data_IF_353146734962
#
_entry.id   IF_353146734962
#
_cell.length_a   1.000
_cell.length_b   1.000
_cell.length_c   1.000
_cell.angle_alpha   90.00
_cell.angle_beta   90.00
_cell.angle_gamma   90.00
#
_symmetry.space_group_name_H-M   'P 1'
#
loop_
_entity.id
_entity.type
_entity.pdbx_description
1 polymer ?
#
# COMPACT_ATOMS: atom_id res chain seq x y z
N UNK A 1 6.95 6.72 11.18
CA UNK A 1 6.97 6.78 12.44
C UNK A 1 5.75 7.97 13.05
N UNK A 2 5.06 7.64 13.85
CA UNK A 2 3.35 8.09 14.08
C UNK A 2 2.70 7.53 13.08
N UNK A 3 1.79 6.61 13.76
CA UNK A 3 0.28 5.67 13.29
C UNK A 3 -0.46 5.29 14.58
N UNK A 4 0.66 5.25 15.51
CA UNK A 4 0.20 3.59 16.27
C UNK A 4 0.27 4.21 17.58
N UNK A 5 -0.71 4.79 18.72
CA UNK A 5 -1.36 5.00 19.48
C UNK A 5 -2.53 3.96 19.75
N UNK A 6 -3.40 4.26 18.30
CA UNK A 6 -4.96 4.10 18.66
C UNK A 6 -5.54 3.16 19.28
N UNK A 7 -5.04 2.16 19.46
CA UNK A 7 -5.75 0.90 20.44
C UNK A 7 -5.17 0.89 21.54
N UNK A 8 -4.27 1.56 22.29
CA UNK A 8 -3.62 1.16 23.80
C UNK A 8 -2.11 0.19 23.65
N UNK A 9 -1.79 1.41 24.19
CA UNK A 9 0.12 1.00 24.84
C UNK A 9 -0.11 -0.65 25.74
N UNK A 10 -0.86 -1.70 25.42
CA UNK A 10 -0.59 -2.65 26.18
C UNK A 10 -0.01 -3.64 25.12
N UNK A 11 0.72 -4.79 25.30
CA UNK A 11 1.93 -5.26 25.03
C UNK A 11 1.28 -6.79 24.80
N UNK A 12 0.01 -6.85 24.48
CA UNK A 12 -1.20 -7.80 24.29
C UNK A 12 -1.40 -7.87 22.85
N UNK A 13 -0.95 -8.62 22.09
CA UNK A 13 -1.21 -9.13 20.88
C UNK A 13 -2.90 -9.39 20.99
N UNK A 14 -3.91 -8.79 20.06
CA UNK A 14 -5.17 -8.71 20.38
C UNK A 14 -5.23 -10.30 19.14
N UNK A 15 -5.85 -12.00 19.38
CA UNK A 15 -5.66 -12.44 18.88
C UNK A 15 -6.99 -12.39 17.31
N UNK A 16 -6.43 -11.89 15.88
CA UNK A 16 -6.90 -11.87 14.70
C UNK A 16 -7.32 -12.83 14.32
N UNK A 17 -8.65 -13.25 14.04
CA UNK A 17 -9.00 -14.52 13.22
C UNK A 17 -9.33 -13.83 11.71
N UNK A 18 -7.79 -14.47 11.09
CA UNK A 18 -7.68 -14.99 9.44
C UNK A 18 -8.65 -14.93 9.07
N UNK A 19 -9.67 -15.60 8.99
CA UNK A 19 -10.89 -16.40 8.42
C UNK A 19 -12.47 -15.48 8.15
N UNK A 20 -12.28 -14.16 9.07
CA UNK A 20 -13.64 -13.29 9.05
C UNK A 20 -12.95 -11.96 9.14
N UNK A 21 -11.75 -12.16 10.01
CA UNK A 21 -10.94 -10.72 10.58
C UNK A 21 -11.84 -10.41 11.87
N UNK A 22 -12.33 -10.95 12.38
CA UNK A 22 -12.82 -10.59 13.78
C UNK A 22 -11.38 -10.49 14.87
N UNK A 23 -11.66 -8.89 15.33
CA UNK A 23 -10.14 -8.30 16.15
C UNK A 23 -10.22 -9.10 17.28
N UNK A 24 -11.74 -9.06 17.94
CA UNK A 24 -12.14 -9.12 19.84
C UNK A 24 -12.96 -9.90 19.82
N UNK A 25 -14.32 -9.91 18.85
CA UNK A 25 -15.27 -10.65 18.94
C UNK A 25 -15.03 -11.96 18.14
N UNK A 26 -15.70 -12.95 19.42
CA UNK A 26 -15.88 -14.08 19.36
C UNK A 26 -16.88 -14.45 19.22
N UNK A 27 -17.52 -16.01 19.22
CA UNK A 27 -19.27 -16.67 19.41
C UNK A 27 -18.98 -16.29 21.07
N UNK A 28 -17.89 -16.49 21.88
CA UNK A 28 -17.96 -16.11 23.23
C UNK A 28 -18.75 -14.81 23.88
N UNK A 29 -18.57 -13.91 22.77
CA UNK A 29 -18.96 -12.24 23.37
C UNK A 29 -20.61 -11.68 24.23
N UNK A 30 -19.84 -11.50 25.21
CA UNK A 30 -20.73 -11.04 26.42
C UNK A 30 -20.90 -12.91 27.15
N UNK A 31 -21.23 -12.00 28.43
CA UNK A 31 -21.43 -13.21 28.99
C UNK A 31 -21.99 -15.00 28.93
N UNK A 32 -21.44 -15.63 28.34
CA UNK A 32 -21.89 -16.68 27.43
C UNK A 32 -22.42 -16.70 26.50
N UNK A 33 -21.83 -15.50 25.59
CA UNK A 33 -22.23 -15.39 24.45
C UNK A 33 -23.01 -14.39 23.94
N UNK A 34 -23.87 -14.18 25.45
CA UNK A 34 -24.92 -13.59 24.82
C UNK A 34 -25.04 -12.22 23.94
N UNK A 35 -23.89 -11.46 23.89
CA UNK A 35 -24.06 -10.28 22.77
C UNK A 35 -23.77 -10.74 21.37
N UNK A 36 -23.26 -12.07 21.26
CA UNK A 36 -22.90 -12.61 20.28
C UNK A 36 -23.98 -12.23 19.17
N UNK A 37 -24.26 -11.70 17.57
CA UNK A 37 -25.10 -11.56 17.12
C UNK A 37 -25.89 -10.69 17.09
N UNK A 38 -25.62 -10.11 18.12
CA UNK A 38 -26.31 -8.23 18.33
C UNK A 38 -26.16 -7.39 16.94
N UNK A 39 -26.45 -6.66 16.30
CA UNK A 39 -26.16 -5.30 16.17
C UNK A 39 -26.01 -3.96 16.41
N UNK A 40 -27.06 -4.19 17.61
CA UNK A 40 -27.48 -2.57 18.84
C UNK A 40 -26.03 -2.99 20.09
N UNK A 41 -24.74 -2.32 19.82
CA UNK A 41 -23.74 -2.05 20.65
C UNK A 41 -24.09 -1.13 21.47
N UNK A 42 -25.34 -0.46 22.04
CA UNK A 42 -25.88 0.38 22.66
C UNK A 42 -26.15 -0.04 23.91
N UNK A 43 -26.87 -1.32 23.67
CA UNK A 43 -27.48 -2.26 25.12
C UNK A 43 -26.47 -2.48 25.93
N UNK A 44 -25.02 -3.09 25.36
CA UNK A 44 -24.05 -3.00 26.50
C UNK A 44 -22.83 -2.53 26.57
N UNK A 45 -22.65 -1.78 25.45
CA UNK A 45 -21.67 -0.66 26.03
C UNK A 45 -22.23 0.68 25.82
N UNK A 46 -21.36 1.70 26.55
CA UNK A 46 -21.77 3.34 27.19
C UNK A 46 -20.56 4.31 26.14
N UNK A 47 -20.94 4.43 25.17
CA UNK A 47 -19.97 5.64 24.44
C UNK A 47 -18.94 6.39 25.26
N UNK A 48 -19.52 7.09 26.59
CA UNK A 48 -18.61 8.00 26.83
C UNK A 48 -17.76 7.09 28.04
N UNK A 49 -17.81 5.87 28.07
CA UNK A 49 -17.44 4.61 29.29
C UNK A 49 -16.07 4.12 28.39
N UNK A 50 -16.59 3.88 27.22
CA UNK A 50 -15.01 2.85 26.62
C UNK A 50 -14.06 3.39 25.74
N UNK A 51 -13.24 3.07 25.13
CA UNK A 51 -11.78 3.65 25.25
C UNK A 51 -10.89 4.22 25.92
N UNK A 52 -11.10 4.66 27.18
CA UNK A 52 -10.51 5.59 28.40
C UNK A 52 -9.08 5.75 27.87
N UNK A 53 -8.44 4.35 27.32
CA UNK A 53 -6.88 4.49 27.57
C UNK A 53 -6.38 4.40 26.42
N UNK A 54 -7.39 4.97 25.24
CA UNK A 54 -7.06 4.67 23.33
C UNK A 54 -7.55 6.39 23.57
N UNK A 55 -6.52 7.23 23.58
CA UNK A 55 -6.69 8.62 23.06
C UNK A 55 -7.17 8.84 21.77
N UNK A 56 -6.31 8.35 20.72
CA UNK A 56 -6.71 8.95 19.62
C UNK A 56 -7.49 8.03 18.89
N UNK A 57 -8.15 7.01 19.27
CA UNK A 57 -9.61 6.32 18.52
C UNK A 57 -10.66 6.49 19.54
N UNK A 58 -10.73 7.24 20.69
CA UNK A 58 -11.51 7.55 21.45
C UNK A 58 -12.41 8.87 21.06
N UNK A 59 -12.07 9.88 20.42
CA UNK A 59 -12.72 10.99 20.03
C UNK A 59 -13.55 10.93 18.58
N UNK A 60 -12.87 9.83 17.86
CA UNK A 60 -13.62 9.11 16.33
C UNK A 60 -14.68 8.27 17.36
N UNK A 61 -14.57 7.39 17.61
CA UNK A 61 -15.46 6.52 18.31
C UNK A 61 -16.93 7.53 18.99
N UNK A 62 -16.93 8.30 19.67
CA UNK A 62 -17.40 9.21 20.26
C UNK A 62 -18.51 9.75 19.41
N UNK A 63 -17.52 10.28 17.99
CA UNK A 63 -18.24 11.38 16.72
C UNK A 63 -18.74 10.69 16.17
N UNK A 64 -18.47 9.39 15.66
CA UNK A 64 -19.05 8.45 15.03
C UNK A 64 -20.47 7.00 15.35
N UNK A 65 -19.69 7.04 16.95
CA UNK A 65 -20.83 6.20 17.84
C UNK A 65 -20.23 4.90 17.26
N UNK A 66 -21.51 4.13 16.88
CA UNK A 66 -21.69 2.76 17.27
C UNK A 66 -21.48 2.19 15.29
N UNK A 67 -21.44 3.19 15.01
CA UNK A 67 -21.38 2.76 13.79
C UNK A 67 -19.59 2.22 13.18
N UNK A 68 -18.89 2.79 13.66
CA UNK A 68 -17.17 2.44 13.93
C UNK A 68 -17.10 1.21 14.53
N UNK A 69 -17.83 0.90 14.81
CA UNK A 69 -17.57 -0.39 15.62
C UNK A 69 -17.27 -1.40 14.98
N UNK A 70 -18.18 -1.52 13.90
CA UNK A 70 -17.70 -3.10 13.07
C UNK A 70 -16.56 -2.81 12.39
N UNK A 71 -16.06 -1.47 11.66
CA UNK A 71 -15.21 -1.12 11.48
C UNK A 71 -14.40 -1.94 11.68
N UNK A 72 -13.71 -1.62 13.43
CA UNK A 72 -12.90 -2.46 13.79
C UNK A 72 -12.59 -3.72 14.40
N UNK A 73 -14.09 -3.77 15.40
CA UNK A 73 -14.06 -5.00 15.86
C UNK A 73 -14.57 -6.14 15.02
N UNK A 74 -14.77 -5.96 13.86
CA UNK A 74 -16.20 -6.95 12.88
C UNK A 74 -17.68 -7.01 13.22
N UNK A 75 -17.92 -8.08 12.87
CA UNK A 75 -19.12 -7.84 12.63
C UNK A 75 -20.16 -8.47 13.57
N UNK A 76 -19.57 -8.93 14.91
CA UNK A 76 -19.92 -9.52 15.90
C UNK A 76 -21.10 -10.70 15.49
N UNK A 77 -20.84 -11.24 14.68
CA UNK A 77 -21.11 -12.68 13.90
C UNK A 77 -22.50 -12.03 13.13
N UNK A 78 -23.49 -10.55 12.92
CA UNK A 78 -24.14 -10.23 11.96
C UNK A 78 -23.59 -9.91 10.58
N UNK A 79 -24.28 -9.85 10.06
CA UNK A 79 -24.18 -9.69 8.25
C UNK A 79 -23.88 -8.09 7.87
N UNK A 80 -23.87 -6.99 9.16
CA UNK A 80 -23.08 -5.79 9.03
C UNK A 80 -22.01 -5.61 8.32
N UNK A 81 -21.71 -5.23 7.48
CA UNK A 81 -20.55 -5.15 6.68
C UNK A 81 -19.50 -4.03 7.24
N UNK A 82 -18.24 -3.96 7.39
CA UNK A 82 -17.13 -3.27 7.87
C UNK A 82 -17.32 -1.99 7.00
N UNK A 83 -17.06 -1.01 7.79
CA UNK A 83 -18.00 0.34 7.72
C UNK A 83 -16.24 1.02 7.47
N UNK A 84 -15.27 0.98 6.98
CA UNK A 84 -13.45 1.22 6.76
C UNK A 84 -13.50 2.45 6.61
N UNK A 85 -14.20 3.30 5.67
CA UNK A 85 -14.47 4.79 4.90
C UNK A 85 -14.95 5.47 6.08
N UNK A 86 -15.58 4.76 6.86
CA UNK A 86 -15.79 5.94 7.98
C UNK A 86 -15.37 6.60 9.38
N UNK A 87 -13.83 5.86 9.05
CA UNK A 87 -12.32 6.30 9.95
C UNK A 87 -11.67 6.53 8.63
N UNK A 88 -11.32 5.89 7.79
CA UNK A 88 -9.93 5.81 6.61
C UNK A 88 -10.82 7.23 5.47
N UNK A 89 -10.42 8.48 5.99
CA UNK A 89 -11.00 9.33 5.76
C UNK A 89 -9.87 10.55 5.95
N UNK A 90 -9.96 11.69 5.61
CA UNK A 90 -8.65 12.68 5.46
C UNK A 90 -8.78 13.79 6.80
N UNK A 91 -10.12 13.53 7.49
CA UNK A 91 -10.78 14.55 8.27
C UNK A 91 -9.88 13.38 10.09
N UNK A 92 -10.47 12.05 9.80
CA UNK A 92 -10.52 11.79 10.87
C UNK A 92 -8.69 10.79 10.97
N UNK A 93 -8.52 10.20 10.00
CA UNK A 93 -6.65 9.88 9.52
C UNK A 93 -6.25 10.30 8.50
N UNK A 94 -5.45 11.66 8.42
CA UNK A 94 -5.10 12.42 7.32
C UNK A 94 -3.96 11.93 6.66
N UNK A 95 -3.23 11.10 7.69
CA UNK A 95 -2.11 10.57 7.62
C UNK A 95 -1.75 9.20 6.96
N UNK A 96 -2.91 8.72 7.09
CA UNK A 96 -3.09 7.26 6.68
C UNK A 96 -4.00 6.89 5.20
N UNK A 97 -3.59 6.11 4.58
CA UNK A 97 -3.87 5.47 3.48
C UNK A 97 -4.85 6.44 2.84
N UNK A 98 -4.40 7.72 1.55
CA UNK A 98 -5.27 8.14 1.05
C UNK A 98 -5.97 7.95 0.01
N UNK A 99 -7.46 7.60 0.46
CA UNK A 99 -8.08 7.22 -1.10
C UNK A 99 -8.54 8.29 -1.53
N UNK A 100 -7.72 9.71 -1.79
CA UNK A 100 -8.30 10.45 -2.33
C UNK A 100 -7.10 11.16 -3.81
N UNK A 101 -7.74 10.65 -4.85
CA UNK A 101 -7.27 11.15 -5.99
C UNK A 101 -8.12 10.79 -7.38
N UNK A 102 -7.37 11.15 -8.68
CA UNK A 102 -8.44 10.73 -9.66
C UNK A 102 -8.26 9.09 -10.02
N UNK A 103 -7.11 8.71 -9.30
CA UNK A 103 -7.50 6.79 -10.29
C UNK A 103 -7.06 5.99 -8.54
N UNK A 104 -7.25 5.14 -8.71
CA UNK A 104 -7.44 4.03 -7.20
C UNK A 104 -7.35 2.67 -7.76
N UNK A 105 -6.53 2.13 -6.55
CA UNK A 105 -6.46 0.60 -6.57
C UNK A 105 -7.48 -0.16 -6.65
N UNK A 106 -8.50 -0.35 -8.13
CA UNK A 106 -9.51 -1.48 -8.44
C UNK A 106 -9.07 -2.41 -9.17
N UNK A 107 -10.09 -3.64 -9.12
CA UNK A 107 -10.18 -4.20 -10.26
C UNK A 107 -10.19 -4.25 -11.27
N UNK A 108 -11.25 -2.87 -11.78
CA UNK A 108 -11.99 -1.73 -12.97
C UNK A 108 -10.54 -0.77 -13.53
N UNK A 109 -9.83 -0.98 -14.28
CA UNK A 109 -8.56 -0.04 -14.71
C UNK A 109 -9.21 1.24 -15.32
N UNK A 110 -10.51 1.12 -15.71
CA UNK A 110 -11.07 2.63 -16.09
C UNK A 110 -11.61 3.48 -15.09
N UNK A 111 -11.66 2.54 -13.75
CA UNK A 111 -12.67 3.08 -12.42
C UNK A 111 -12.03 4.49 -11.81
N UNK A 112 -12.64 5.53 -12.11
CA UNK A 112 -11.79 6.69 -11.13
C UNK A 112 -12.64 6.75 -10.04
N UNK A 113 -13.22 5.58 -9.15
CA UNK A 113 -14.83 5.61 -7.97
C UNK A 113 -13.52 5.35 -6.98
N UNK A 114 -13.40 6.28 -5.61
CA UNK A 114 -13.29 6.01 -4.58
C UNK A 114 -13.23 4.18 -3.72
N UNK A 115 -12.57 3.84 -3.72
CA UNK A 115 -13.06 2.76 -2.92
C UNK A 115 -13.65 2.35 -1.90
N UNK A 116 -14.54 1.52 -2.29
CA UNK A 116 -15.75 0.96 -1.45
C UNK A 116 -16.18 0.17 -0.44
N UNK A 117 -16.06 0.06 0.78
CA UNK A 117 -15.77 -0.92 2.59
C UNK A 117 -15.59 -2.15 1.99
N UNK A 118 -16.60 -2.41 0.83
CA UNK A 118 -16.97 -4.18 0.31
C UNK A 118 -14.96 -4.11 -0.33
N UNK A 119 -14.33 -3.17 -1.35
CA UNK A 119 -13.54 -3.35 -1.78
C UNK A 119 -12.03 -3.10 -0.91
N UNK A 120 -12.43 -2.27 0.51
CA UNK A 120 -11.07 -2.63 1.25
C UNK A 120 -11.11 -3.62 2.12
N UNK A 121 -12.24 -4.40 2.42
CA UNK A 121 -12.07 -5.86 3.17
C UNK A 121 -11.84 -7.17 1.92
N UNK A 122 -11.43 -6.82 1.01
CA UNK A 122 -10.65 -7.31 -0.92
C UNK A 122 -9.55 -7.85 -0.01
N UNK A 123 -8.59 -6.64 0.14
CA UNK A 123 -7.44 -6.47 0.42
C UNK A 123 -7.08 -6.83 2.15
N UNK A 124 -7.94 -5.90 3.14
CA UNK A 124 -8.01 -5.83 4.12
C UNK A 124 -8.71 -6.47 5.01
N UNK A 125 -8.69 -7.90 5.10
CA UNK A 125 -9.97 -8.92 5.19
C UNK A 125 -9.46 -8.65 7.40
N UNK A 126 -8.65 -8.45 7.97
CA UNK A 126 -8.20 -8.58 9.35
C UNK A 126 -7.31 -7.65 9.24
N UNK A 127 -6.91 -6.86 10.37
CA UNK A 127 -6.31 -6.01 11.41
C UNK A 127 -6.12 -6.14 12.66
N UNK A 128 -4.91 -6.27 13.51
CA UNK A 128 -4.92 -6.17 14.67
C UNK A 128 -4.66 -4.88 15.53
N UNK A 129 -5.13 -3.32 14.70
CA UNK A 129 -5.05 -2.10 15.01
C UNK A 129 -4.25 -2.38 16.16
N UNK A 130 -3.49 -2.97 16.65
CA UNK A 130 -2.11 -2.20 17.24
C UNK A 130 -1.79 -1.10 16.12
N UNK A 131 -1.64 -1.84 15.11
CA UNK A 131 -1.37 -0.74 13.71
C UNK A 131 -0.52 -0.70 13.16
N UNK A 132 0.94 -1.16 14.05
CA UNK A 132 2.10 -1.76 12.57
C UNK A 132 1.73 -2.42 11.69
N UNK A 133 1.81 -2.04 10.54
CA UNK A 133 0.98 -2.83 9.27
C UNK A 133 1.75 -3.97 9.61
N UNK A 134 1.48 -5.41 9.71
CA UNK A 134 2.10 -6.48 9.55
C UNK A 134 0.57 -7.30 7.98
N UNK A 135 1.88 -7.50 7.17
CA UNK A 135 1.41 -8.41 6.19
C UNK A 135 0.81 -9.64 5.87
N UNK A 136 0.68 -9.82 7.30
CA UNK A 136 0.32 -10.98 7.29
C UNK A 136 -0.96 -11.18 8.17
N UNK A 137 -1.19 -10.17 8.95
CA UNK A 137 -2.14 -10.05 9.93
C UNK A 137 -3.02 -9.07 9.04
N UNK A 138 -2.70 -8.28 8.54
CA UNK A 138 -3.25 -6.92 8.54
C UNK A 138 -3.99 -7.05 6.69
N UNK A 139 -3.12 -8.05 5.98
CA UNK A 139 -3.82 -8.26 4.37
C UNK A 139 -4.67 -9.91 4.58
N UNK A 140 -5.25 -9.58 3.17
CA UNK A 140 -6.60 -11.00 3.32
C UNK A 140 -5.03 -12.06 2.39
N UNK A 141 -5.35 -13.14 2.58
CA UNK A 141 -4.00 -14.01 2.88
C UNK A 141 -4.64 -14.86 1.13
N UNK A 142 -4.20 -14.46 0.29
CA UNK A 142 -4.58 -14.98 -1.23
C UNK A 142 -3.62 -15.98 -1.40
N UNK A 143 -4.09 -17.09 -2.32
CA UNK A 143 -3.77 -18.30 -2.51
C UNK A 143 -2.16 -17.70 -3.26
N UNK A 144 -0.94 -18.62 -3.21
CA UNK A 144 0.31 -18.55 -3.58
C UNK A 144 0.28 -18.97 -5.38
N UNK A 145 0.76 -19.62 -5.73
CA UNK A 145 1.18 -19.88 -7.13
C UNK A 145 0.36 -21.49 -7.14
N UNK A 146 0.92 -22.42 -5.99
CA UNK A 146 0.32 -23.90 -5.71
C UNK A 146 -0.71 -23.94 -5.18
N UNK A 147 -2.21 -22.78 -5.21
CA UNK A 147 -3.25 -22.64 -4.65
C UNK A 147 -3.29 -23.12 -3.09
N UNK A 148 -2.39 -22.55 -2.47
CA UNK A 148 -2.28 -22.86 -0.93
C UNK A 148 -2.25 -21.57 -0.24
N UNK A 149 -2.34 -21.23 0.68
CA UNK A 149 -2.80 -20.35 1.60
C UNK A 149 -1.62 -19.93 2.44
N UNK A 150 -0.34 -19.62 2.37
CA UNK A 150 0.97 -19.86 3.02
C UNK A 150 1.17 -17.82 3.28
N UNK A 151 1.63 -18.20 4.45
CA UNK A 151 2.21 -16.22 5.23
C UNK A 151 2.98 -15.51 3.78
N UNK A 152 2.64 -14.60 3.26
CA UNK A 152 3.89 -13.48 2.76
C UNK A 152 5.26 -13.28 3.11
N UNK A 153 6.01 -13.13 2.05
CA UNK A 153 7.29 -13.30 2.46
C UNK A 153 7.71 -11.73 2.49
N UNK A 154 7.37 -11.22 1.63
CA UNK A 154 7.37 -9.28 1.51
C UNK A 154 6.16 -8.91 1.06
N UNK A 155 5.87 -7.87 0.93
CA UNK A 155 4.58 -6.76 0.52
C UNK A 155 4.23 -7.20 -0.97
N UNK A 156 5.67 -7.25 -1.78
CA UNK A 156 5.51 -7.91 -3.05
C UNK A 156 4.82 -8.82 -3.49
N UNK A 157 5.06 -10.06 -2.90
CA UNK A 157 4.35 -11.32 -2.93
C UNK A 157 2.72 -11.18 -2.45
N UNK A 158 2.32 -10.30 -2.08
CA UNK A 158 1.09 -9.87 -1.69
C UNK A 158 0.44 -9.38 -3.24
N UNK A 159 1.43 -8.52 -4.10
CA UNK A 159 0.97 -7.76 -5.18
C UNK A 159 0.96 -8.91 -5.91
N UNK A 160 1.75 -9.60 -6.13
CA UNK A 160 2.29 -10.26 -7.28
C UNK A 160 1.17 -11.81 -7.31
N UNK A 161 0.74 -12.04 -6.22
CA UNK A 161 -0.05 -12.90 -6.01
C UNK A 161 -1.73 -13.11 -6.87
N UNK A 162 -2.10 -11.52 -6.71
CA UNK A 162 -2.94 -10.89 -8.03
C UNK A 162 -2.13 -10.35 -9.27
N UNK A 163 -1.10 -10.11 -9.19
CA UNK A 163 -0.84 -9.81 -10.86
C UNK A 163 0.28 -10.84 -11.66
N UNK A 164 -0.70 -12.05 -11.44
CA UNK A 164 -0.44 -13.40 -11.95
C UNK A 164 -1.55 -13.85 -13.00
N UNK A 165 -0.56 -14.01 -14.29
CA UNK A 165 -1.49 -14.13 -15.36
C UNK A 165 -1.91 -15.73 -15.16
N UNK A 166 -1.27 -16.14 -14.91
CA UNK A 166 -1.16 -17.99 -14.70
C UNK A 166 -2.02 -18.12 -13.04
N UNK A 167 -2.22 -17.30 -12.25
CA UNK A 167 -2.88 -17.86 -11.21
C UNK A 167 -3.16 -16.44 -10.34
N UNK A 168 -4.21 -15.94 -11.10
CA UNK A 168 -5.24 -15.18 -10.61
C UNK A 168 -5.97 -15.36 -9.28
N UNK A 169 -6.47 -14.44 -8.54
CA UNK A 169 -7.29 -14.78 -7.34
C UNK A 169 -8.91 -14.85 -7.93
N UNK A 170 -9.48 -16.26 -7.22
CA UNK A 170 -10.72 -16.46 -7.84
C UNK A 170 -11.88 -15.40 -7.30
N UNK A 171 -12.68 -14.44 -7.91
CA UNK A 171 -13.95 -13.30 -7.84
C UNK A 171 -12.92 -12.53 -7.91
N UNK A 172 -11.56 -12.32 -7.97
CA UNK A 172 -10.78 -11.03 -7.89
C UNK A 172 -9.67 -10.92 -9.59
N UNK A 173 -10.25 -11.38 -10.49
CA UNK A 173 -9.49 -11.66 -11.54
C UNK A 173 -9.94 -10.61 -12.40
N UNK A 174 -8.29 -10.08 -12.87
CA UNK A 174 -8.27 -8.39 -13.77
C UNK A 174 -8.73 -8.95 -15.05
N UNK A 175 -9.90 -8.17 -15.49
CA UNK A 175 -10.10 -8.24 -16.85
C UNK A 175 -9.09 -7.43 -17.94
N UNK A 176 -8.52 -7.99 -18.12
CA UNK A 176 -7.37 -7.67 -19.45
C UNK A 176 -6.96 -8.55 -20.21
N UNK A 177 -6.35 -8.29 -21.28
CA UNK A 177 -5.95 -9.16 -22.06
C UNK A 177 -4.88 -9.70 -21.81
N UNK A 178 -4.32 -11.60 -22.10
CA UNK A 178 -3.39 -12.56 -21.45
C UNK A 178 -1.72 -11.68 -21.51
N UNK A 179 -2.00 -11.01 -22.68
CA UNK A 179 -0.54 -10.36 -23.22
C UNK A 179 -0.26 -8.72 -22.17
N UNK A 180 -1.79 -8.55 -21.14
CA UNK A 180 -1.37 -7.42 -20.70
C UNK A 180 -0.26 -7.37 -19.75
N UNK A 181 0.60 -6.51 -19.90
CA UNK A 181 1.50 -6.54 -18.61
C UNK A 181 0.94 -6.56 -17.29
N UNK A 182 -0.12 -5.71 -16.83
CA UNK A 182 -0.40 -5.55 -15.56
C UNK A 182 -1.16 -7.24 -15.16
N UNK A 183 -1.61 -8.00 -15.73
CA UNK A 183 -1.29 -9.29 -15.24
C UNK A 183 -0.06 -10.28 -14.79
N UNK A 184 0.78 -10.05 -15.86
CA UNK A 184 2.21 -10.56 -15.85
C UNK A 184 3.29 -9.98 -14.99
N UNK A 185 3.21 -9.20 -14.18
CA UNK A 185 4.26 -8.79 -13.53
C UNK A 185 5.17 -9.79 -12.17
N UNK A 186 4.09 -10.98 -12.00
CA UNK A 186 5.02 -12.15 -11.48
C UNK A 186 6.10 -12.44 -12.35
N UNK A 187 5.99 -12.80 -13.79
CA UNK A 187 7.14 -12.95 -14.60
C UNK A 187 8.24 -11.70 -14.71
N UNK A 188 7.56 -10.58 -14.96
CA UNK A 188 8.54 -9.35 -15.10
C UNK A 188 8.95 -9.18 -13.58
N UNK A 189 8.96 -8.90 -12.60
CA UNK A 189 9.18 -8.34 -11.48
C UNK A 189 10.45 -9.81 -11.00
N UNK A 190 10.22 -11.12 -11.50
CA UNK A 190 11.22 -12.55 -10.99
C UNK A 190 12.50 -12.50 -11.98
N UNK A 191 12.41 -11.47 -12.93
CA UNK A 191 13.12 -11.35 -13.60
C UNK A 191 13.61 -10.32 -14.10
N UNK A 192 12.89 -9.28 -13.93
CA UNK A 192 13.25 -7.94 -14.54
C UNK A 192 13.79 -6.70 -13.31
N UNK A 193 13.47 -6.83 -12.21
CA UNK A 193 13.40 -5.57 -11.24
C UNK A 193 14.64 -5.55 -10.31
N UNK A 194 15.51 -5.16 -10.65
CA UNK A 194 16.91 -5.02 -10.07
C UNK A 194 17.33 -3.51 -9.70
N UNK A 195 17.41 -2.93 -8.78
CA UNK A 195 18.44 -1.61 -8.25
C UNK A 195 19.39 -1.79 -7.16
N UNK A 196 20.53 -1.25 -7.44
CA UNK A 196 21.95 -1.29 -7.34
C UNK A 196 22.25 -1.93 -5.84
N UNK A 197 23.64 -2.58 -6.01
CA UNK A 197 24.59 -3.20 -6.41
C UNK A 197 25.22 -4.35 -6.64
N UNK A 198 25.17 -5.05 -7.51
CA UNK A 198 26.68 -6.14 -7.02
C UNK A 198 27.96 -5.36 -8.57
N UNK A 199 29.02 -5.10 -8.60
CA UNK A 199 30.11 -4.35 -8.63
C UNK A 199 30.64 -6.17 -7.99
N UNK A 200 30.24 -7.30 -9.19
CA UNK A 200 30.78 -8.61 -8.40
C UNK A 200 30.68 -9.72 -9.93
N UNK A 201 31.02 -9.97 -10.64
CA UNK A 201 31.17 -10.99 -12.13
C UNK A 201 29.36 -11.27 -12.25
N UNK A 202 28.50 -10.58 -12.17
CA UNK A 202 26.96 -10.77 -12.44
C UNK A 202 26.50 -9.43 -12.50
N UNK A 203 27.12 -8.40 -13.50
CA UNK A 203 27.51 -7.65 -12.62
C UNK A 203 27.01 -5.44 -12.95
N UNK A 204 26.50 -5.37 -13.58
CA UNK A 204 25.90 -4.12 -13.74
C UNK A 204 24.72 -3.49 -12.82
N UNK A 205 24.77 -2.89 -11.81
CA UNK A 205 24.29 -2.20 -10.93
C UNK A 205 23.86 -0.53 -12.10
N UNK A 206 22.39 -0.09 -11.46
CA UNK A 206 22.08 0.95 -12.09
C UNK A 206 22.95 1.90 -11.10
N UNK A 207 23.95 2.90 -11.63
CA UNK A 207 24.91 3.65 -10.93
C UNK A 207 23.42 5.14 -10.93
N UNK A 208 24.48 5.79 -10.35
CA UNK A 208 23.89 7.58 -10.21
C UNK A 208 22.09 7.01 -9.12
N UNK A 209 21.81 6.73 -8.14
CA UNK A 209 21.23 6.40 -7.05
C UNK A 209 21.34 7.89 -5.96
N UNK A 210 20.64 8.62 -5.29
CA UNK A 210 21.27 9.44 -4.24
C UNK A 210 21.83 9.05 -3.32
N UNK A 211 22.65 9.69 -2.37
CA UNK A 211 23.49 9.27 -1.32
C UNK A 211 22.49 8.81 -0.19
N UNK A 212 22.84 7.65 0.56
CA UNK A 212 21.95 7.16 1.59
C UNK A 212 21.35 5.84 1.06
N UNK A 213 20.54 6.47 -0.60
CA UNK A 213 19.88 5.19 -1.22
C UNK A 213 20.89 4.25 -1.35
N UNK A 214 20.40 2.80 -1.37
CA UNK A 214 20.75 1.44 -1.44
C UNK A 214 19.15 0.38 -1.27
N UNK A 215 19.44 0.05 -2.67
CA UNK A 215 18.09 -1.09 -2.78
C UNK A 215 19.31 -2.33 -2.21
N UNK A 216 18.55 -3.34 -1.78
CA UNK A 216 19.08 -4.52 -1.06
C UNK A 216 18.86 -5.52 -2.93
N UNK A 217 19.03 -5.40 -3.37
CA UNK A 217 18.86 -6.19 -4.87
C UNK A 217 17.76 -5.82 -5.05
N UNK A 218 16.64 -5.71 -4.86
CA UNK A 218 15.42 -5.78 -5.35
C UNK A 218 14.16 -4.33 -4.83
N UNK A 219 14.18 -3.78 -5.70
CA UNK A 219 12.72 -2.71 -6.33
C UNK A 219 11.56 -3.42 -5.44
N UNK A 220 10.56 -2.44 -4.53
CA UNK A 220 9.46 -3.19 -4.37
C UNK A 220 8.57 -2.62 -4.97
N UNK A 221 6.83 -2.86 -5.57
CA UNK A 221 5.83 -2.42 -6.50
C UNK A 221 5.62 -1.05 -5.56
N UNK A 222 5.83 -0.86 -4.38
CA UNK A 222 5.26 0.03 -3.31
C UNK A 222 6.67 1.46 -3.61
N UNK A 223 7.59 1.30 -3.96
CA UNK A 223 8.53 2.14 -4.39
C UNK A 223 8.44 3.05 -5.86
N UNK A 224 7.27 2.81 -6.00
CA UNK A 224 6.73 3.67 -7.58
C UNK A 224 5.22 3.61 -7.71
N UNK A 225 4.53 2.80 -7.12
CA UNK A 225 3.19 2.93 -7.38
C UNK A 225 2.46 2.77 -6.00
N UNK A 226 1.15 3.20 -6.08
CA UNK A 226 0.55 3.60 -4.77
C UNK A 226 -1.04 2.13 -4.15
N UNK A 227 -1.14 2.12 -3.65
CA UNK A 227 -1.88 0.81 -3.11
C UNK A 227 -3.32 1.51 -3.30
N UNK A 228 -3.91 3.11 -2.73
CA UNK A 228 -5.21 3.55 -2.54
C UNK A 228 -5.46 4.81 -3.40
N UNK A 229 -5.13 5.58 -4.32
CA UNK A 229 -4.63 6.40 -5.07
C UNK A 229 -3.80 7.35 -5.38
N UNK A 230 -3.63 8.07 -6.52
CA UNK A 230 -2.88 8.82 -6.82
C UNK A 230 -3.40 9.76 -8.21
N UNK A 231 -3.25 11.05 -8.36
CA UNK A 231 -3.42 11.30 -9.52
C UNK A 231 -2.47 10.97 -11.05
N UNK A 232 -1.83 10.57 -11.19
CA UNK A 232 -1.53 10.01 -12.05
C UNK A 232 -1.40 8.77 -12.45
N UNK A 233 -1.52 8.33 -14.01
CA UNK A 233 -1.85 7.35 -14.55
C UNK A 233 -0.90 6.00 -14.18
N UNK A 234 -1.52 5.11 -14.29
CA UNK A 234 -0.68 3.46 -13.92
C UNK A 234 -0.36 3.04 -12.29
N UNK A 235 -0.80 4.45 -11.35
CA UNK A 235 -1.19 3.88 -10.45
C UNK A 235 0.40 4.72 -9.42
N UNK A 236 1.01 5.05 -10.68
CA UNK A 236 2.48 5.69 -9.74
C UNK A 236 2.07 6.77 -9.18
N UNK A 237 3.32 7.15 -8.23
CA UNK A 237 2.87 7.83 -6.95
C UNK A 237 2.98 8.91 -7.23
N UNK A 238 2.18 10.35 -6.75
CA UNK A 238 1.92 11.53 -6.67
C UNK A 238 2.76 12.73 -5.76
N UNK A 239 3.47 11.69 -5.14
CA UNK A 239 4.21 12.34 -3.98
C UNK A 239 5.19 11.80 -3.86
N UNK A 240 6.34 12.41 -3.05
CA UNK A 240 7.31 11.07 -2.36
C UNK A 240 6.98 10.53 -1.13
N UNK A 241 5.80 11.07 -0.51
CA UNK A 241 5.60 10.48 0.79
C UNK A 241 4.42 9.42 0.85
N UNK A 242 3.59 9.27 0.00
CA UNK A 242 2.48 8.11 -0.68
C UNK A 242 3.49 6.91 -1.19
N UNK A 243 4.92 6.51 -0.78
CA UNK A 243 5.75 5.48 -1.27
C UNK A 243 6.83 5.68 -0.91
N UNK A 244 7.73 4.76 -1.57
CA UNK A 244 9.24 4.93 -1.43
C UNK A 244 9.63 4.39 -0.29
N UNK A 245 9.42 3.60 0.41
CA UNK A 245 9.28 3.49 2.43
C UNK A 245 11.11 2.76 2.08
N UNK A 246 11.97 2.93 1.34
CA UNK A 246 13.16 2.44 1.08
C UNK A 246 14.25 4.07 1.24
N UNK A 247 13.34 5.37 0.79
CA UNK A 247 14.13 6.53 0.78
C UNK A 247 14.38 7.35 2.59
N UNK A 248 15.50 7.58 2.36
CA UNK A 248 15.97 8.25 2.98
C UNK A 248 15.11 9.57 3.92
N UNK A 249 15.08 9.64 4.86
CA UNK A 249 13.61 10.47 5.87
C UNK A 249 14.04 11.94 5.27
N UNK A 250 15.19 12.12 5.03
CA UNK A 250 15.16 13.85 4.55
C UNK A 250 14.37 13.94 3.10
N UNK A 251 14.10 13.09 2.41
CA UNK A 251 13.18 13.17 1.21
C UNK A 251 12.05 12.60 1.11
N UNK A 252 11.63 11.54 1.90
CA UNK A 252 10.13 10.92 1.97
C UNK A 252 9.41 11.44 3.18
N UNK A 253 10.20 12.60 3.64
CA UNK A 253 9.10 13.39 4.57
C UNK A 253 9.07 14.92 4.16
N UNK A 254 9.48 15.03 2.95
CA UNK A 254 9.96 16.46 1.93
C UNK A 254 8.56 15.83 0.94
N UNK A 255 7.41 16.12 1.06
CA UNK A 255 6.68 15.44 0.26
C UNK A 255 6.78 16.67 -1.60
N UNK A 256 7.57 15.79 -2.06
CA UNK A 256 8.23 15.97 -3.53
C UNK A 256 7.41 15.44 -4.53
N UNK A 257 6.60 16.48 -5.60
CA UNK A 257 5.64 16.33 -6.20
C UNK A 257 5.88 15.47 -7.21
N UNK A 258 4.66 14.51 -7.88
CA UNK A 258 5.38 13.68 -8.93
C UNK A 258 4.43 14.12 -10.29
N UNK A 259 4.26 14.08 -11.24
CA UNK A 259 3.14 14.13 -11.96
C UNK A 259 3.99 13.04 -13.37
N UNK A 260 3.08 11.98 -14.06
CA UNK A 260 3.17 11.66 -15.33
C UNK A 260 2.94 12.13 -16.22
N UNK A 261 1.91 13.20 -16.64
CA UNK A 261 1.55 13.72 -17.80
C UNK A 261 2.17 13.45 -19.28
N UNK A 262 1.52 13.04 -20.29
CA UNK A 262 2.49 12.51 -21.26
C UNK A 262 3.22 11.75 -21.38
N UNK A 263 3.76 10.91 -20.23
CA UNK A 263 4.84 9.75 -20.03
C UNK A 263 5.89 10.56 -19.32
N UNK A 264 6.07 11.40 -19.12
CA UNK A 264 7.15 11.93 -18.77
C UNK A 264 7.22 11.71 -17.13
N UNK A 265 8.73 10.39 -16.98
CA UNK A 265 8.65 10.18 -15.86
C UNK A 265 9.69 10.45 -14.93
N UNK A 266 10.18 12.21 -15.36
CA UNK A 266 11.63 12.57 -15.12
C UNK A 266 11.25 12.94 -13.27
N UNK A 267 10.05 13.40 -12.50
CA UNK A 267 9.70 13.83 -11.51
C UNK A 267 9.65 12.58 -10.73
N UNK A 268 9.65 11.77 -11.00
CA UNK A 268 9.36 10.27 -10.15
C UNK A 268 10.61 9.89 -10.30
N UNK A 269 12.06 9.41 -11.26
CA UNK A 269 13.11 9.12 -11.62
C UNK A 269 13.59 9.71 -10.65
N UNK A 270 14.08 11.05 -10.72
CA UNK A 270 14.77 11.93 -10.31
C UNK A 270 14.35 11.77 -8.37
N UNK A 271 14.03 11.31 -8.04
CA UNK A 271 13.31 10.89 -6.86
C UNK A 271 14.62 9.75 -5.92
N UNK A 272 14.97 8.97 -6.22
CA UNK A 272 15.99 8.03 -6.41
C UNK A 272 17.35 8.55 -6.69
N UNK A 273 16.85 9.02 -8.04
CA UNK A 273 18.40 9.54 -8.86
C UNK A 273 18.97 10.68 -8.94
N UNK A 274 20.09 10.52 -8.68
CA UNK A 274 20.95 11.99 -9.23
C UNK A 274 22.33 11.38 -9.29
N UNK A 275 22.56 11.68 -10.77
CA UNK A 275 23.51 11.73 -11.59
C UNK A 275 25.15 12.39 -10.72
N UNK A 276 26.59 11.50 -10.68
CA UNK A 276 27.54 12.06 -10.15
C UNK A 276 28.27 12.76 -11.27
N UNK A 277 28.37 12.41 -12.36
CA UNK A 277 28.78 12.89 -13.46
C UNK A 277 27.36 14.50 -14.01
N UNK A 278 27.86 15.76 -14.52
CA UNK A 278 27.35 16.11 -14.63
C UNK A 278 26.95 16.48 -16.26
N UNK A 279 25.92 15.70 -17.04
CA UNK A 279 25.76 15.84 -18.40
C UNK A 279 24.52 16.48 -18.74
N UNK A 280 23.92 17.27 -20.17
CA UNK A 280 23.13 17.90 -20.35
C UNK A 280 22.62 18.64 -19.38
N UNK A 281 21.29 17.87 -18.89
CA UNK A 281 19.96 18.53 -18.12
C UNK A 281 20.49 18.23 -16.81
N UNK A 282 21.53 17.77 -16.41
CA UNK A 282 21.86 17.21 -15.12
C UNK A 282 21.38 18.37 -13.64
N UNK A 283 21.88 19.38 -13.86
CA UNK A 283 21.67 20.79 -12.75
C UNK A 283 20.46 20.94 -12.78
N UNK A 284 19.51 21.24 -14.00
CA UNK A 284 18.09 21.49 -14.37
C UNK A 284 17.11 20.88 -13.35
N UNK A 285 16.27 21.44 -12.58
CA UNK A 285 15.11 21.22 -12.05
C UNK A 285 14.60 20.17 -12.36
N UNK A 286 13.62 19.21 -12.52
CA UNK A 286 12.88 18.31 -13.15
C UNK A 286 11.38 18.36 -12.60
N UNK A 287 11.18 20.06 -12.18
CA UNK A 287 10.04 20.69 -11.97
C UNK A 287 9.47 19.96 -10.30
N UNK A 288 9.84 19.63 -10.09
CA UNK A 288 9.64 19.43 -8.01
C UNK A 288 10.87 19.41 -7.55
N UNK A 289 11.73 20.69 -7.50
CA UNK A 289 13.02 20.88 -6.79
C UNK A 289 13.83 20.19 -6.41
N UNK A 290 14.03 19.06 -7.49
CA UNK A 290 14.79 17.79 -7.52
C UNK A 290 15.89 17.95 -8.80
N UNK A 291 16.93 17.70 -9.11
CA UNK A 291 17.36 17.64 -9.97
C UNK A 291 18.83 16.56 -9.91
N UNK A 292 19.33 15.64 -11.14
CA UNK A 292 20.42 15.06 -11.46
C UNK A 292 19.98 14.22 -12.45
N UNK A 293 19.32 14.67 -13.53
CA UNK A 293 18.57 13.52 -14.49
C UNK A 293 19.46 14.63 -15.95
N UNK A 294 20.42 13.24 -17.41
CA UNK A 294 20.38 13.62 -18.34
C UNK A 294 19.42 14.25 -19.02
N UNK A 295 18.38 13.70 -19.06
CA UNK A 295 17.41 14.53 -19.45
C UNK A 295 15.99 14.31 -18.78
N UNK A 296 15.28 15.57 -19.48
CA UNK A 296 14.50 16.12 -18.14
C UNK A 296 12.56 16.55 -18.90
N UNK A 297 12.83 16.29 -20.44
CA UNK A 297 11.38 16.04 -21.00
C UNK A 297 11.63 14.62 -22.20
N UNK A 298 10.61 13.69 -21.15
CA UNK A 298 10.30 12.69 -22.10
C UNK A 298 9.85 11.47 -21.12
N UNK A 299 9.84 10.15 -22.02
CA UNK A 299 9.50 8.91 -21.07
C UNK A 299 10.79 8.60 -21.09
N UNK A 300 11.60 7.81 -19.73
CA UNK A 300 12.70 7.72 -19.38
C UNK A 300 12.70 6.45 -19.82
N UNK A 301 11.51 5.57 -19.85
CA UNK A 301 11.18 4.13 -20.40
C UNK A 301 11.59 3.84 -21.32
N UNK A 302 11.76 4.92 -22.73
CA UNK A 302 12.17 4.54 -23.74
C UNK A 302 13.50 4.03 -24.29
N UNK A 303 14.15 4.52 -23.00
CA UNK A 303 15.71 4.15 -23.06
C UNK A 303 16.34 3.41 -21.67
N UNK A 304 15.42 3.72 -20.86
CA UNK A 304 15.37 2.61 -19.32
C UNK A 304 14.29 2.23 -18.98
N UNK A 305 13.79 1.35 -19.61
CA UNK A 305 12.60 -0.09 -19.36
C UNK A 305 13.18 -0.47 -18.52
N UNK A 306 12.56 -0.56 -17.02
CA UNK A 306 13.07 -1.93 -15.98
C UNK A 306 13.13 -3.27 -16.74
N UNK A 307 14.13 -3.71 -16.31
CA UNK A 307 14.67 -5.16 -17.05
C UNK A 307 14.52 -5.70 -17.83
N UNK A 308 15.30 -5.01 -18.75
CA UNK A 308 15.99 -5.69 -19.37
C UNK A 308 17.17 -6.22 -19.16
N UNK A 309 17.98 -7.82 -19.42
CA UNK A 309 18.92 -8.67 -19.05
C UNK A 309 19.93 -7.71 -19.46
N UNK A 310 20.13 -7.04 -20.61
CA UNK A 310 21.47 -5.88 -20.77
C UNK A 310 21.27 -4.96 -20.87
N UNK A 311 20.33 -3.84 -19.96
CA UNK A 311 20.70 -2.64 -20.12
C UNK A 311 22.25 -1.91 -19.88
N UNK A 312 22.43 -0.73 -21.15
CA UNK A 312 23.67 -0.06 -21.14
C UNK A 312 23.26 1.17 -20.35
N UNK A 313 23.05 0.96 -19.10
CA UNK A 313 23.55 2.25 -18.10
C UNK A 313 22.28 2.94 -18.18
N UNK A 314 21.85 3.79 -16.82
CA UNK A 314 21.51 5.16 -16.33
C UNK A 314 23.26 5.40 -16.10
#
# INVERSE_FOLDING_TARGET
HFVLMACSGSSQIASVSQQNGNLILTTSHGDGGSAWGLSECAGCHVLNSIHQQAETIRPIVQLKAYASCTGCHGSNGTQQSRACVLCHNPVDLPEEAINSAKHTHNFSSDSSVALTDEQCVMCHLASDMNGEMDINIDLTRYKNQMGLNTPYVSQVEFCLRCHNRDFQQQGFEINADYENPLIAMYDNYSFVDFHGEPAGTGERSYSGLRDGYSYASLVKCTDCHVMHGTDNTGLISDSSNKGFSQLESLIRNKPYSIDNVGKNNAQLCVVCHNMTVSLDSANLNVGNGLSGLHEIAGDCQTCHSHGEAVQAGM
#
